data_IF_611848360989
#
_entry.id   IF_611848360989
#
_cell.length_a   1.000
_cell.length_b   1.000
_cell.length_c   1.000
_cell.angle_alpha   90.00
_cell.angle_beta   90.00
_cell.angle_gamma   90.00
#
_symmetry.space_group_name_H-M   'P 1'
#
loop_
_entity.id
_entity.type
_entity.pdbx_description
1 polymer ?
#
# COMPACT_ATOMS: atom_id res chain seq x y z
N UNK A 1 -28.06 88.72 5.30
CA UNK A 1 -27.67 87.36 4.12
C UNK A 1 -27.61 86.53 4.57
N UNK A 2 -28.63 85.26 4.94
CA UNK A 2 -28.22 84.40 5.35
C UNK A 2 -28.31 82.96 4.87
N UNK A 3 -26.95 82.24 4.85
CA UNK A 3 -26.27 81.43 3.98
C UNK A 3 -26.71 79.74 4.41
N UNK A 4 -28.06 79.40 4.43
CA UNK A 4 -28.63 78.02 4.59
C UNK A 4 -27.43 76.77 4.79
N UNK A 5 -27.26 76.24 5.86
CA UNK A 5 -26.01 74.64 5.74
C UNK A 5 -27.35 73.51 4.99
N UNK A 6 -26.74 73.01 4.54
CA UNK A 6 -27.17 71.61 3.50
C UNK A 6 -26.99 70.51 4.52
N UNK A 7 -28.25 69.73 4.76
CA UNK A 7 -28.48 68.76 5.83
C UNK A 7 -28.16 67.56 5.16
N UNK A 8 -27.06 67.08 5.29
CA UNK A 8 -26.38 65.66 4.94
C UNK A 8 -26.15 64.55 5.95
N UNK A 9 -27.30 64.17 6.52
CA UNK A 9 -27.58 63.36 7.30
C UNK A 9 -28.27 62.11 6.93
N UNK A 10 -28.69 61.68 5.93
CA UNK A 10 -30.11 60.65 5.51
C UNK A 10 -29.50 59.60 4.63
N UNK A 11 -28.41 60.40 3.76
CA UNK A 11 -28.33 59.12 3.18
C UNK A 11 -27.08 58.18 3.68
N UNK A 12 -26.62 58.41 4.59
CA UNK A 12 -25.76 57.33 5.11
C UNK A 12 -26.13 56.35 6.25
N UNK A 13 -27.39 56.81 6.74
CA UNK A 13 -27.87 55.35 7.40
C UNK A 13 -28.84 54.10 6.22
N UNK A 14 -29.17 54.82 5.28
CA UNK A 14 -29.60 53.77 4.38
C UNK A 14 -28.61 52.83 3.52
N UNK A 15 -27.59 53.36 3.67
CA UNK A 15 -26.44 52.63 2.86
C UNK A 15 -25.70 51.54 3.91
N UNK A 16 -25.64 52.02 4.91
CA UNK A 16 -25.01 51.22 5.86
C UNK A 16 -26.06 50.11 5.98
N UNK A 17 -27.35 50.10 6.37
CA UNK A 17 -28.44 48.98 6.83
C UNK A 17 -28.70 48.27 5.34
N UNK A 18 -28.00 48.64 3.95
CA UNK A 18 -28.13 47.69 2.92
C UNK A 18 -27.15 46.82 2.85
N UNK A 19 -26.39 47.00 3.16
CA UNK A 19 -24.52 46.49 3.37
C UNK A 19 -24.71 45.49 4.48
N UNK A 20 -25.35 45.95 5.41
CA UNK A 20 -25.49 45.46 6.53
C UNK A 20 -26.18 44.02 6.42
N UNK A 21 -27.56 44.19 5.89
CA UNK A 21 -28.75 43.25 5.34
C UNK A 21 -28.31 42.34 4.11
N UNK A 22 -27.16 42.55 3.10
CA UNK A 22 -26.47 41.70 2.21
C UNK A 22 -25.69 40.64 2.81
N UNK A 23 -24.45 41.70 3.92
CA UNK A 23 -23.70 40.75 4.77
C UNK A 23 -24.43 39.58 5.12
N UNK A 24 -25.51 39.81 6.07
CA UNK A 24 -25.75 38.96 6.51
C UNK A 24 -26.75 37.47 5.77
N UNK A 25 -27.10 38.01 4.44
CA UNK A 25 -27.72 37.08 3.57
C UNK A 25 -26.22 36.04 2.91
N UNK A 26 -25.75 37.02 2.42
CA UNK A 26 -24.12 35.83 2.28
C UNK A 26 -23.84 34.97 3.27
N UNK A 27 -23.42 35.44 4.70
CA UNK A 27 -23.58 34.68 5.68
C UNK A 27 -24.59 33.65 5.71
N UNK A 28 -25.90 33.71 5.84
CA UNK A 28 -26.53 32.78 5.63
C UNK A 28 -26.57 31.58 4.42
N UNK A 29 -26.38 32.21 3.19
CA UNK A 29 -26.00 31.50 1.81
C UNK A 29 -24.79 30.67 2.31
N UNK A 30 -23.71 31.26 3.03
CA UNK A 30 -22.27 30.53 3.22
C UNK A 30 -22.56 29.14 4.45
N UNK A 31 -23.46 29.66 5.58
CA UNK A 31 -23.81 28.40 6.47
C UNK A 31 -24.83 27.27 5.90
N UNK A 32 -25.25 27.66 4.40
CA UNK A 32 -25.82 26.54 4.11
C UNK A 32 -25.21 24.98 2.86
N UNK A 33 -24.07 26.21 2.80
CA UNK A 33 -23.14 25.16 2.17
C UNK A 33 -22.22 24.30 3.09
N UNK A 34 -22.47 23.98 3.80
CA UNK A 34 -22.01 22.83 5.08
C UNK A 34 -21.66 21.57 3.91
N UNK A 35 -20.48 21.59 3.40
CA UNK A 35 -20.49 20.14 2.23
C UNK A 35 -20.77 19.45 3.91
N UNK A 36 -21.84 18.73 3.64
CA UNK A 36 -22.35 17.67 4.13
C UNK A 36 -21.10 16.34 3.53
N UNK A 37 -19.94 16.62 4.09
CA UNK A 37 -19.10 15.30 4.18
C UNK A 37 -20.37 14.10 4.77
N UNK A 38 -21.48 13.50 3.55
CA UNK A 38 -21.90 12.44 4.42
C UNK A 38 -20.33 11.35 4.36
N UNK A 39 -20.27 10.92 5.55
CA UNK A 39 -19.69 10.27 6.35
C UNK A 39 -20.40 9.10 5.95
N UNK A 40 -20.04 8.74 4.73
CA UNK A 40 -20.65 6.91 4.67
C UNK A 40 -19.96 6.53 6.23
N UNK A 41 -21.32 6.05 6.96
CA UNK A 41 -20.62 5.40 8.44
C UNK A 41 -20.94 4.48 7.64
N UNK A 42 -20.05 3.88 7.31
CA UNK A 42 -19.85 2.21 6.65
C UNK A 42 -20.27 1.04 7.81
N UNK A 43 -21.18 1.67 8.01
CA UNK A 43 -22.42 0.73 8.86
C UNK A 43 -22.72 -0.37 8.37
N UNK A 44 -21.88 -1.44 8.00
CA UNK A 44 -22.29 -2.86 8.06
C UNK A 44 -23.40 -3.25 8.27
N UNK A 45 -24.32 -3.88 7.66
CA UNK A 45 -25.33 -4.39 8.03
C UNK A 45 -25.22 -5.32 9.56
N UNK A 46 -26.44 -5.12 10.62
CA UNK A 46 -26.69 -5.70 11.48
C UNK A 46 -26.16 -7.02 11.82
N UNK A 47 -26.63 -7.44 10.80
CA UNK A 47 -26.65 -8.94 10.54
C UNK A 47 -25.26 -9.51 10.62
N UNK A 48 -24.06 -8.88 9.66
CA UNK A 48 -22.84 -9.41 9.45
C UNK A 48 -22.17 -9.37 10.99
N UNK A 49 -22.39 -8.49 11.61
CA UNK A 49 -22.09 -8.82 13.48
C UNK A 49 -22.29 -9.81 14.13
N UNK A 50 -23.46 -10.79 13.66
CA UNK A 50 -23.83 -11.63 14.17
C UNK A 50 -22.26 -12.36 14.25
N UNK A 51 -21.78 -12.94 15.12
CA UNK A 51 -21.07 -14.27 15.03
C UNK A 51 -21.55 -15.53 14.49
N UNK A 52 -20.90 -15.68 13.16
CA UNK A 52 -20.84 -17.22 12.52
C UNK A 52 -19.74 -17.60 13.57
N UNK A 53 -20.26 -18.40 14.24
CA UNK A 53 -19.95 -19.60 14.58
C UNK A 53 -19.29 -20.30 13.87
N UNK A 54 -17.67 -20.57 14.19
CA UNK A 54 -17.30 -21.44 12.86
C UNK A 54 -17.90 -22.65 12.32
N UNK A 55 -18.89 -22.32 11.38
CA UNK A 55 -19.90 -23.40 10.37
C UNK A 55 -18.92 -24.47 9.47
N UNK A 56 -17.41 -24.49 9.68
CA UNK A 56 -16.82 -25.15 8.73
C UNK A 56 -16.25 -26.12 9.35
N UNK A 57 -16.46 -26.42 10.88
CA UNK A 57 -15.69 -27.16 11.26
C UNK A 57 -13.77 -27.48 11.40
N UNK A 58 -13.47 -28.63 10.74
CA UNK A 58 -11.86 -28.23 10.71
C UNK A 58 -11.16 -27.75 9.97
N UNK A 59 -11.97 -26.97 9.40
CA UNK A 59 -11.29 -25.96 7.84
C UNK A 59 -11.02 -24.79 8.02
N UNK A 60 -10.02 -24.03 7.52
CA UNK A 60 -10.00 -22.64 7.72
C UNK A 60 -10.02 -22.05 6.20
N UNK A 61 -10.54 -21.47 5.87
CA UNK A 61 -10.79 -20.56 4.45
C UNK A 61 -9.62 -18.75 4.35
N UNK A 62 -8.87 -18.89 4.11
CA UNK A 62 -7.63 -17.79 3.63
C UNK A 62 -8.05 -17.41 2.29
N UNK A 63 -8.26 -16.18 1.96
CA UNK A 63 -8.71 -15.64 0.51
C UNK A 63 -7.28 -14.85 -0.11
N UNK A 64 -6.53 -15.46 -1.22
CA UNK A 64 -5.78 -14.52 -1.54
C UNK A 64 -5.94 -13.54 -3.03
N UNK A 65 -5.23 -12.61 -2.68
CA UNK A 65 -5.14 -11.62 -3.87
C UNK A 65 -4.37 -13.03 -5.19
N UNK A 66 -5.07 -13.14 -6.21
CA UNK A 66 -4.41 -14.23 -7.29
C UNK A 66 -3.65 -13.32 -8.35
N UNK A 67 -4.01 -11.74 -8.12
CA UNK A 67 -3.07 -11.15 -9.49
C UNK A 67 -2.10 -10.18 -8.38
N UNK A 68 -1.99 -10.84 -7.00
CA UNK A 68 -0.11 -10.49 -6.28
C UNK A 68 0.48 -11.01 -6.46
N UNK A 69 1.68 -10.47 -6.70
CA UNK A 69 3.21 -11.11 -7.08
C UNK A 69 3.07 -12.06 -6.16
N UNK A 70 2.90 -11.66 -4.85
CA UNK A 70 2.64 -12.60 -3.48
C UNK A 70 1.95 -14.21 -3.46
N UNK A 71 1.17 -13.76 -4.33
CA UNK A 71 -0.10 -15.19 -4.37
C UNK A 71 0.40 -16.28 -4.32
N UNK A 72 1.84 -17.01 -4.97
CA UNK A 72 1.80 -17.90 -4.49
C UNK A 72 2.82 -18.34 -3.52
N UNK A 73 2.80 -17.54 -3.03
CA UNK A 73 3.52 -17.49 -1.42
C UNK A 73 2.67 -17.45 -0.26
N UNK A 74 1.90 -16.61 -0.46
CA UNK A 74 0.41 -16.80 0.38
C UNK A 74 -0.19 -17.56 0.32
N UNK A 75 -0.15 -18.27 -0.40
CA UNK A 75 -1.05 -20.08 -0.73
C UNK A 75 -0.25 -20.80 0.03
N UNK A 76 1.00 -20.66 0.03
CA UNK A 76 2.12 -21.96 0.45
C UNK A 76 2.29 -21.69 1.99
N UNK A 77 2.53 -20.35 2.52
CA UNK A 77 2.14 -19.78 3.95
C UNK A 77 0.99 -20.29 4.93
N UNK A 78 -0.02 -19.90 3.95
CA UNK A 78 -1.50 -20.51 4.26
C UNK A 78 -2.18 -21.76 4.55
N UNK A 79 -1.39 -22.50 3.59
CA UNK A 79 -0.91 -24.13 4.22
C UNK A 79 -0.50 -23.86 5.25
N UNK A 80 0.82 -23.79 5.34
CA UNK A 80 1.33 -24.09 6.95
C UNK A 80 0.67 -23.54 7.73
N UNK A 81 0.14 -22.54 7.70
CA UNK A 81 -0.53 -22.06 8.98
C UNK A 81 -1.77 -22.90 9.21
N UNK A 82 -1.87 -23.48 8.23
CA UNK A 82 -3.60 -24.18 8.84
C UNK A 82 -3.02 -25.31 9.34
N UNK A 83 -2.03 -26.43 8.62
CA UNK A 83 -1.49 -27.53 9.36
C UNK A 83 -0.64 -27.16 10.98
N UNK A 84 -0.22 -25.79 11.06
CA UNK A 84 0.46 -25.44 12.71
C UNK A 84 -0.79 -26.15 12.97
N UNK A 85 -2.10 -25.45 12.69
CA UNK A 85 -3.05 -25.67 13.68
C UNK A 85 -4.09 -26.71 13.56
N UNK A 86 -3.72 -27.54 12.64
CA UNK A 86 -4.53 -28.79 12.56
C UNK A 86 -5.40 -28.69 11.47
N UNK A 87 -5.57 -27.65 11.25
CA UNK A 87 -6.65 -27.07 10.01
C UNK A 87 -6.76 -27.60 8.92
N UNK A 88 -7.91 -27.84 7.96
CA UNK A 88 -8.13 -28.20 6.62
C UNK A 88 -7.46 -27.01 5.75
N UNK A 89 -6.75 -26.65 4.89
CA UNK A 89 -7.01 -25.63 4.17
C UNK A 89 -8.31 -25.47 3.11
N UNK A 90 -8.67 -24.04 2.93
CA UNK A 90 -9.40 -24.05 2.28
C UNK A 90 -9.09 -22.68 1.39
N UNK A 91 -7.84 -22.48 0.83
CA UNK A 91 -7.49 -21.49 0.06
C UNK A 91 -8.38 -20.88 -1.22
N UNK A 92 -8.40 -19.76 -1.39
CA UNK A 92 -9.72 -18.54 -2.19
C UNK A 92 -8.68 -18.61 -2.78
N UNK A 93 -8.45 -18.08 -4.18
CA UNK A 93 -7.76 -17.40 -5.27
C UNK A 93 -8.95 -16.18 -5.13
N UNK A 94 -9.10 -15.25 -4.98
CA UNK A 94 -10.29 -13.70 -5.71
C UNK A 94 -9.47 -13.24 -6.71
N UNK A 95 -9.99 -13.54 -7.85
CA UNK A 95 -9.78 -12.64 -8.89
C UNK A 95 -10.03 -11.31 -8.96
N UNK A 96 -9.65 -10.06 -9.12
CA UNK A 96 -9.57 -9.16 -9.16
C UNK A 96 -10.79 -8.98 -10.23
N UNK A 97 -12.20 -8.58 -10.57
CA UNK A 97 -12.90 -7.93 -11.66
C UNK A 97 -13.01 -7.11 -12.52
N UNK A 98 -12.61 -6.75 -13.18
CA UNK A 98 -12.65 -5.72 -14.05
C UNK A 98 -12.38 -6.19 -15.87
N UNK A 99 -12.91 -6.88 -16.48
CA UNK A 99 -12.88 -7.49 -17.21
C UNK A 99 -13.03 -6.54 -18.74
N UNK A 100 -12.98 -5.44 -18.34
CA UNK A 100 -13.04 -4.11 -19.62
C UNK A 100 -12.06 -3.83 -19.39
N UNK A 101 -10.29 -3.60 -19.01
CA UNK A 101 -9.51 -2.95 -19.62
C UNK A 101 -8.36 -3.59 -19.73
N UNK A 102 -8.07 -3.29 -21.06
CA UNK A 102 -7.06 -3.70 -21.93
C UNK A 102 -5.38 -3.49 -21.03
N UNK A 103 -5.36 -2.77 -19.78
CA UNK A 103 -4.15 -2.39 -19.20
C UNK A 103 -4.29 -3.65 -18.65
N UNK A 104 -2.82 -3.82 -17.94
CA UNK A 104 -2.43 -4.42 -16.62
C UNK A 104 -3.02 -4.03 -15.31
N UNK A 105 -3.82 -3.18 -15.32
CA UNK A 105 -4.33 -2.46 -13.85
C UNK A 105 -5.62 -3.11 -13.85
N UNK A 106 -5.25 -4.34 -12.32
CA UNK A 106 -5.91 -4.41 -11.65
C UNK A 106 -5.83 -3.71 -10.44
N UNK A 107 -6.85 -2.80 -10.23
CA UNK A 107 -6.68 -2.29 -8.93
C UNK A 107 -6.92 -3.00 -7.93
N UNK A 108 -6.39 -2.43 -6.59
CA UNK A 108 -6.80 -3.31 -5.45
C UNK A 108 -8.08 -3.28 -5.20
N UNK A 109 -8.46 -4.66 -4.61
CA UNK A 109 -10.04 -4.56 -4.11
C UNK A 109 -10.03 -3.50 -3.08
N UNK A 110 -11.59 -3.32 -3.15
CA UNK A 110 -12.19 -2.09 -2.46
C UNK A 110 -12.77 -2.93 -0.78
N UNK A 111 -12.46 -2.28 -0.07
CA UNK A 111 -12.70 -2.37 1.07
C UNK A 111 -14.12 -3.13 1.17
N UNK A 112 -15.61 -2.26 0.68
CA UNK A 112 -16.57 -2.86 0.07
C UNK A 112 -16.67 -4.25 -0.03
N UNK A 113 -15.32 -5.02 -1.49
CA UNK A 113 -15.51 -6.14 -1.75
C UNK A 113 -14.55 -6.85 -0.96
N UNK A 114 -13.75 -6.32 -0.17
CA UNK A 114 -13.09 -7.09 0.75
C UNK A 114 -14.02 -8.02 2.02
N UNK A 115 -14.82 -7.20 2.21
CA UNK A 115 -15.90 -7.50 2.98
C UNK A 115 -16.71 -7.98 2.88
N UNK A 116 -17.27 -8.17 1.64
CA UNK A 116 -18.01 -9.43 0.61
C UNK A 116 -17.51 -10.36 0.97
N UNK A 117 -15.96 -10.99 1.08
CA UNK A 117 -15.34 -11.80 0.87
C UNK A 117 -15.61 -12.45 2.11
N UNK A 118 -15.26 -11.26 3.10
CA UNK A 118 -15.36 -12.38 4.62
C UNK A 118 -16.77 -12.47 4.98
N UNK A 119 -17.91 -11.78 4.41
CA UNK A 119 -19.04 -12.12 4.32
C UNK A 119 -19.78 -13.61 4.41
N UNK A 120 -18.88 -14.05 2.76
CA UNK A 120 -19.40 -15.12 2.16
C UNK A 120 -18.39 -15.62 2.41
N UNK A 121 -17.12 -16.30 2.19
CA UNK A 121 -16.31 -17.07 1.70
C UNK A 121 -14.94 -17.27 3.04
N UNK A 122 -14.71 -16.07 3.30
CA UNK A 122 -12.76 -16.50 3.84
C UNK A 122 -13.57 -16.15 4.79
N UNK A 123 -12.42 -17.05 5.78
CA UNK A 123 -12.39 -16.28 7.68
C UNK A 123 -10.92 -15.19 7.71
N UNK A 124 -9.92 -14.99 6.99
CA UNK A 124 -9.21 -14.50 6.67
C UNK A 124 -9.09 -13.76 5.21
N UNK A 125 -7.54 -13.00 5.46
CA UNK A 125 -7.15 -12.44 3.49
C UNK A 125 -5.67 -11.97 3.84
N UNK A 126 -5.02 -13.19 3.02
CA UNK A 126 -3.27 -12.99 3.12
C UNK A 126 -3.17 -11.17 2.32
N UNK A 127 -2.11 -11.42 2.68
CA UNK A 127 -1.48 -9.73 2.09
C UNK A 127 -1.69 -8.46 2.42
N UNK A 128 -2.19 -8.03 3.36
CA UNK A 128 -2.87 -6.79 4.60
C UNK A 128 -1.59 -6.32 4.39
N UNK A 129 -1.47 -5.23 4.14
CA UNK A 129 -0.02 -4.34 4.94
C UNK A 129 -0.71 -3.96 6.05
N UNK A 130 0.55 -3.71 7.12
CA UNK A 130 -0.09 -3.14 8.69
C UNK A 130 0.11 -1.65 8.76
N UNK A 131 -1.34 -1.05 8.29
CA UNK A 131 -1.02 0.36 8.38
C UNK A 131 -2.37 1.07 9.42
N UNK A 132 -2.37 2.66 9.31
CA UNK A 132 -3.59 2.90 10.23
C UNK A 132 -4.36 3.30 9.04
N UNK A 133 -5.81 3.62 9.62
CA UNK A 133 -7.14 4.20 8.83
C UNK A 133 -7.48 3.13 7.63
N UNK A 134 -7.22 1.65 8.63
CA UNK A 134 -8.11 0.77 8.06
C UNK A 134 -9.62 0.64 9.05
N UNK A 135 -10.68 0.06 8.02
CA UNK A 135 -12.19 0.47 8.29
C UNK A 135 -12.16 -0.12 10.11
N UNK A 136 -13.03 -0.39 10.99
CA UNK A 136 -13.33 -0.39 12.05
C UNK A 136 -13.31 -2.03 11.98
N UNK A 137 -14.10 -2.69 11.20
CA UNK A 137 -14.42 -4.14 11.10
C UNK A 137 -12.66 -4.65 10.82
N UNK A 138 -12.38 -4.35 10.39
CA UNK A 138 -10.36 -4.92 10.06
C UNK A 138 -9.68 -5.05 11.16
N UNK A 139 -9.61 -6.48 11.25
CA UNK A 139 -8.10 -6.59 12.56
C UNK A 139 -7.01 -7.01 11.13
N UNK A 140 -5.77 -6.97 11.75
CA UNK A 140 -4.78 -7.41 10.76
C UNK A 140 -4.05 -8.09 12.20
N UNK A 141 -3.30 -9.77 11.78
CA UNK A 141 -2.48 -10.69 12.68
C UNK A 141 -1.13 -9.75 13.10
N UNK A 142 -0.59 -10.10 13.38
CA UNK A 142 1.50 -9.86 13.26
C UNK A 142 1.41 -10.11 12.28
N UNK A 143 2.86 -9.62 11.52
CA UNK A 143 3.10 -9.62 10.29
C UNK A 143 3.58 -11.06 10.35
N UNK A 144 3.55 -11.58 8.84
CA UNK A 144 4.17 -12.91 8.55
C UNK A 144 5.76 -12.42 7.77
N UNK A 145 5.47 -11.19 7.10
CA UNK A 145 6.49 -10.57 6.28
C UNK A 145 6.72 -9.13 6.64
N UNK A 146 8.25 -8.94 6.34
CA UNK A 146 8.59 -7.51 6.95
C UNK A 146 9.11 -7.14 5.50
N UNK A 147 8.83 -6.37 4.89
CA UNK A 147 10.17 -5.85 3.61
C UNK A 147 9.55 -4.06 3.33
N UNK A 148 10.83 -4.16 2.44
CA UNK A 148 11.34 -2.59 2.21
C UNK A 148 11.13 -2.24 0.98
N UNK A 149 10.69 -0.95 0.21
CA UNK A 149 11.52 -0.37 -1.35
C UNK A 149 13.28 -0.54 -1.05
N UNK A 150 13.80 -0.82 -1.80
CA UNK A 150 15.09 -0.63 -2.22
C UNK A 150 15.59 0.10 -3.73
N UNK A 151 16.48 0.89 -3.45
CA UNK A 151 17.21 1.48 -4.75
C UNK A 151 18.03 0.64 -5.32
N UNK A 152 18.08 -0.21 -6.45
CA UNK A 152 18.38 -0.88 -7.30
C UNK A 152 19.20 -0.52 -8.23
N UNK A 153 20.68 -1.05 -8.72
CA UNK A 153 21.56 0.12 -9.53
C UNK A 153 21.76 -1.28 -10.41
N UNK A 154 21.94 -0.62 -11.88
CA UNK A 154 22.37 -1.59 -13.24
C UNK A 154 23.79 -1.90 -13.25
N UNK A 155 24.79 -1.43 -12.61
CA UNK A 155 26.18 -1.59 -12.58
C UNK A 155 26.73 -2.23 -10.91
N UNK A 156 27.23 -2.89 -10.72
CA UNK A 156 28.10 -3.34 -9.65
C UNK A 156 29.05 -1.87 -9.05
N UNK A 157 29.55 -1.12 -9.94
CA UNK A 157 30.24 0.30 -9.69
C UNK A 157 29.32 1.27 -9.18
N UNK A 158 28.31 1.36 -9.71
CA UNK A 158 27.38 2.43 -8.47
C UNK A 158 27.70 2.05 -7.53
N UNK A 159 27.87 3.00 -6.21
CA UNK A 159 27.81 2.41 -4.59
C UNK A 159 26.76 3.50 -4.11
N UNK A 160 26.68 4.01 -4.26
CA UNK A 160 25.43 5.02 -3.92
C UNK A 160 24.84 6.05 -4.79
N UNK A 161 24.18 6.94 -5.01
CA UNK A 161 23.53 7.52 -6.12
C UNK A 161 23.97 8.27 -6.90
N UNK A 162 24.94 9.17 -5.92
CA UNK A 162 26.28 9.92 -6.48
C UNK A 162 27.03 9.33 -7.71
N UNK A 163 26.90 8.22 -7.70
CA UNK A 163 28.09 7.56 -8.85
C UNK A 163 27.49 7.06 -9.43
N UNK A 164 25.97 7.38 -10.13
CA UNK A 164 25.28 7.30 -11.46
C UNK A 164 25.53 8.86 -12.29
N UNK A 165 25.66 8.86 -13.16
CA UNK A 165 26.22 10.15 -14.13
C UNK A 165 24.04 10.22 -14.25
N UNK A 166 24.28 11.87 -14.32
CA UNK A 166 23.43 12.78 -13.77
C UNK A 166 22.24 13.15 -15.41
N UNK A 167 23.03 11.98 -16.51
CA UNK A 167 22.13 11.70 -17.82
C UNK A 167 21.60 10.33 -17.69
N UNK A 168 22.13 9.76 -16.92
CA UNK A 168 21.20 8.05 -16.99
C UNK A 168 19.96 8.55 -15.43
N UNK A 169 18.84 8.13 -16.85
CA UNK A 169 17.62 8.14 -15.64
C UNK A 169 17.36 7.00 -14.76
N UNK A 170 16.94 7.90 -13.54
CA UNK A 170 16.36 6.87 -12.51
C UNK A 170 14.65 6.56 -12.74
N UNK A 171 14.67 5.05 -12.51
CA UNK A 171 13.08 4.55 -12.14
C UNK A 171 12.23 4.94 -11.47
N UNK A 172 10.88 4.78 -10.88
CA UNK A 172 10.44 4.80 -9.83
C UNK A 172 8.79 4.34 -9.67
N UNK A 173 8.13 3.62 -9.58
CA UNK A 173 6.66 3.53 -9.70
C UNK A 173 5.97 5.06 -9.08
N UNK A 174 4.95 4.81 -10.12
CA UNK A 174 4.22 6.53 -10.17
C UNK A 174 3.06 6.52 -9.44
N UNK A 175 3.55 7.73 -8.91
CA UNK A 175 2.20 8.19 -7.29
C UNK A 175 2.48 7.06 -6.22
N UNK A 176 3.61 6.16 -6.14
CA UNK A 176 3.47 5.69 -4.51
C UNK A 176 4.44 6.76 -3.80
N UNK A 177 4.40 6.70 -2.72
CA UNK A 177 5.33 7.44 -1.70
C UNK A 177 6.34 7.65 -1.76
N UNK A 178 7.18 6.40 -2.32
CA UNK A 178 9.21 6.59 -2.88
C UNK A 178 9.10 7.59 -4.07
N UNK A 179 8.20 7.27 -4.68
CA UNK A 179 8.38 8.39 -6.09
C UNK A 179 7.82 9.87 -5.66
N UNK A 180 6.89 10.24 -4.53
CA UNK A 180 6.83 11.88 -4.55
C UNK A 180 8.62 12.18 -3.89
N UNK A 181 9.23 11.01 -2.61
CA UNK A 181 10.14 11.49 -1.72
C UNK A 181 11.19 11.41 -3.08
N UNK A 182 11.05 10.84 -4.30
CA UNK A 182 12.08 11.15 -5.27
C UNK A 182 12.28 12.58 -5.80
N UNK A 183 11.30 13.01 -5.95
CA UNK A 183 10.31 14.03 -6.66
C UNK A 183 11.06 15.63 -5.92
N UNK A 184 10.54 15.08 -4.26
CA UNK A 184 11.11 16.30 -3.34
C UNK A 184 12.94 16.59 -3.37
N UNK A 185 13.09 15.26 -3.51
CA UNK A 185 14.66 15.02 -3.30
C UNK A 185 15.33 15.84 -4.71
N UNK A 186 14.76 15.55 -5.54
CA UNK A 186 15.10 15.46 -7.02
C UNK A 186 14.70 17.40 -7.40
N UNK A 187 14.20 18.40 -6.52
CA UNK A 187 13.66 19.38 -6.61
C UNK A 187 14.66 20.24 -5.67
N UNK A 188 15.09 19.44 -4.31
CA UNK A 188 16.49 19.83 -3.37
C UNK A 188 17.81 20.06 -3.92
N UNK A 189 17.46 19.62 -4.98
CA UNK A 189 18.92 19.81 -5.99
C UNK A 189 19.53 20.83 -6.58
N UNK A 190 20.72 21.46 -7.14
CA UNK A 190 20.50 22.43 -8.38
C UNK A 190 20.55 21.48 -9.30
N UNK A 191 19.83 22.15 -10.72
CA UNK A 191 19.27 21.87 -12.00
C UNK A 191 20.12 20.79 -12.36
N UNK A 192 21.32 21.54 -12.58
CA UNK A 192 22.50 20.63 -13.11
C UNK A 192 22.77 19.49 -12.84
N UNK A 193 22.70 18.95 -11.93
CA UNK A 193 22.53 17.83 -10.45
C UNK A 193 21.11 16.74 -10.51
N UNK A 194 20.26 17.16 -11.31
CA UNK A 194 19.21 16.70 -11.08
C UNK A 194 18.93 15.39 -12.13
N UNK A 195 18.77 14.09 -11.51
CA UNK A 195 18.59 12.89 -12.32
C UNK A 195 17.40 13.26 -13.33
N UNK A 196 17.35 12.81 -14.13
CA UNK A 196 15.93 12.52 -15.29
C UNK A 196 15.11 11.34 -14.63
N UNK A 197 13.97 11.78 -13.69
CA UNK A 197 13.05 10.36 -13.07
C UNK A 197 11.91 9.76 -14.02
N UNK A 198 12.02 8.55 -14.03
CA UNK A 198 11.33 8.42 -15.49
C UNK A 198 9.93 7.01 -14.54
N UNK A 199 8.98 7.81 -14.38
CA UNK A 199 7.81 6.81 -13.75
C UNK A 199 7.31 5.85 -14.70
N UNK A 200 6.94 4.46 -13.79
CA UNK A 200 6.61 3.73 -14.78
C UNK A 200 4.86 3.30 -13.71
N UNK A 201 4.20 2.78 -14.92
CA UNK A 201 3.01 2.54 -14.28
C UNK A 201 3.04 1.77 -13.28
N UNK A 202 3.30 0.33 -13.78
CA UNK A 202 3.66 -0.53 -12.55
C UNK A 202 4.59 -1.57 -12.36
N UNK A 203 4.98 -2.20 -11.33
CA UNK A 203 6.45 -2.75 -11.24
C UNK A 203 6.75 -3.68 -12.08
N UNK A 204 5.78 -4.17 -13.15
CA UNK A 204 6.89 -5.42 -13.64
C UNK A 204 7.27 -4.59 -15.21
N UNK A 205 6.57 -3.05 -15.44
CA UNK A 205 7.63 -2.03 -16.43
C UNK A 205 8.90 -1.60 -15.77
N UNK A 206 8.87 -1.11 -14.88
CA UNK A 206 10.06 -0.86 -14.17
C UNK A 206 11.00 -2.09 -14.21
N UNK A 207 10.22 -3.20 -13.58
CA UNK A 207 11.73 -3.81 -13.66
C UNK A 207 11.97 -4.43 -14.69
N UNK A 208 11.09 -4.06 -15.89
CA UNK A 208 11.89 -4.74 -17.37
C UNK A 208 12.84 -3.92 -17.98
N UNK A 209 12.45 -2.14 -17.68
CA UNK A 209 13.34 -1.01 -17.63
C UNK A 209 14.67 -1.29 -16.74
N UNK A 210 14.69 -1.53 -15.43
CA UNK A 210 15.91 -1.84 -14.70
C UNK A 210 16.72 -2.94 -15.20
N UNK A 211 16.01 -4.22 -16.12
CA UNK A 211 16.61 -5.05 -16.47
C UNK A 211 17.19 -4.74 -18.02
N UNK A 212 16.64 -4.20 -18.66
CA UNK A 212 17.28 -3.76 -19.97
C UNK A 212 18.21 -2.66 -20.19
N UNK A 213 18.38 -1.94 -18.44
CA UNK A 213 19.75 -0.84 -18.29
C UNK A 213 18.54 0.19 -18.90
N UNK A 214 17.41 0.63 -19.16
CA UNK A 214 16.96 1.98 -19.64
C UNK A 214 17.35 2.72 -18.87
N UNK A 215 17.18 2.27 -17.57
CA UNK A 215 17.21 3.12 -16.34
C UNK A 215 18.59 2.90 -15.79
N UNK A 216 19.38 3.47 -14.78
CA UNK A 216 20.77 3.38 -14.23
C UNK A 216 20.47 2.92 -12.86
N UNK A 217 18.91 3.09 -12.29
CA UNK A 217 18.78 2.74 -11.04
C UNK A 217 17.40 2.87 -10.87
N UNK A 218 16.65 1.52 -9.85
CA UNK A 218 14.93 2.02 -9.85
C UNK A 218 15.01 1.93 -8.27
N UNK A 219 13.76 2.59 -7.79
CA UNK A 219 12.97 2.13 -6.82
C UNK A 219 12.35 1.39 -6.60
N UNK A 220 12.55 0.05 -6.07
CA UNK A 220 11.81 -1.39 -6.60
C UNK A 220 11.46 -2.10 -4.94
N UNK A 221 10.77 -2.38 -4.78
CA UNK A 221 9.62 -3.71 -3.94
C UNK A 221 11.04 -4.81 -3.80
N UNK A 222 12.01 -4.66 -2.51
CA UNK A 222 12.34 -5.99 -2.83
C UNK A 222 12.68 -7.60 -3.36
N UNK A 223 11.35 -7.79 -2.88
CA UNK A 223 11.03 -9.16 -3.09
C UNK A 223 10.33 -9.11 -4.68
N UNK A 224 10.24 -8.45 -5.62
CA UNK A 224 9.90 -7.73 -6.67
C UNK A 224 11.07 -8.15 -7.41
N UNK A 225 12.33 -7.67 -7.08
CA UNK A 225 13.37 -7.43 -6.98
C UNK A 225 13.56 -9.00 -7.46
N UNK A 226 13.84 -9.51 -6.24
CA UNK A 226 14.32 -10.79 -5.97
C UNK A 226 13.51 -11.93 -6.65
N UNK A 227 12.55 -12.23 -7.19
CA UNK A 227 11.51 -12.61 -8.15
C UNK A 227 12.11 -12.34 -9.56
N UNK A 228 12.15 -11.03 -10.00
CA UNK A 228 12.69 -10.51 -11.30
C UNK A 228 13.63 -11.41 -11.84
N UNK A 229 14.60 -11.31 -11.02
CA UNK A 229 16.44 -11.68 -10.47
C UNK A 229 16.50 -13.48 -10.57
N UNK A 230 15.30 -14.30 -10.37
CA UNK A 230 15.21 -15.23 -10.01
C UNK A 230 16.37 -15.88 -8.45
N UNK A 231 16.05 -14.64 -7.45
CA UNK A 231 16.69 -14.93 -6.32
C UNK A 231 17.97 -13.74 -6.12
N UNK A 232 18.89 -13.87 -7.15
CA UNK A 232 19.92 -13.14 -6.78
C UNK A 232 20.16 -11.89 -7.72
N UNK A 233 19.90 -10.91 -7.60
CA UNK A 233 20.00 -9.39 -8.15
C UNK A 233 21.55 -9.38 -8.67
N UNK A 234 22.33 -9.67 -7.96
CA UNK A 234 23.75 -10.11 -8.71
C UNK A 234 24.38 -10.82 -9.75
N UNK A 235 23.44 -11.56 -10.17
CA UNK A 235 23.62 -12.47 -11.09
C UNK A 235 23.05 -12.00 -12.54
N UNK A 236 22.26 -10.62 -12.13
CA UNK A 236 22.01 -9.95 -13.21
C UNK A 236 22.75 -8.50 -13.74
N UNK A 237 24.26 -8.39 -12.31
CA UNK A 237 24.61 -7.46 -12.14
C UNK A 237 23.98 -6.13 -11.85
N UNK A 238 22.93 -6.32 -10.70
CA UNK A 238 22.47 -5.51 -10.06
C UNK A 238 22.72 -5.46 -8.74
N UNK A 239 22.63 -4.24 -8.15
CA UNK A 239 23.34 -4.08 -6.74
C UNK A 239 22.33 -3.24 -6.18
N UNK A 240 22.02 -3.58 -4.91
CA UNK A 240 21.42 -2.65 -4.11
C UNK A 240 22.48 -2.01 -3.17
N UNK A 241 21.97 -0.42 -3.85
CA UNK A 241 22.67 0.95 -3.07
C UNK A 241 22.38 1.34 -1.92
N UNK A 242 22.17 2.42 -1.32
CA UNK A 242 21.68 3.47 -0.58
C UNK A 242 20.59 4.47 -0.93
N UNK A 243 19.62 4.54 -0.65
CA UNK A 243 19.01 5.55 -0.63
C UNK A 243 19.42 6.68 -0.30
N UNK A 244 18.88 8.10 -0.89
CA UNK A 244 19.40 9.43 -0.76
C UNK A 244 18.58 9.94 0.39
N UNK A 245 17.34 8.88 0.83
CA UNK A 245 16.01 9.37 1.81
C UNK A 245 15.55 8.30 2.48
N UNK A 246 14.77 7.97 3.66
CA UNK A 246 14.40 6.76 4.35
C UNK A 246 14.11 6.27 4.12
N UNK A 247 13.60 4.76 3.62
CA UNK A 247 13.09 4.18 2.65
C UNK A 247 11.70 3.40 4.10
N UNK A 248 10.84 3.66 4.07
CA UNK A 248 9.78 2.40 5.40
C UNK A 248 9.89 1.22 4.88
N UNK A 249 9.66 0.24 5.90
CA UNK A 249 9.63 -0.98 5.87
C UNK A 249 7.92 -0.71 5.40
N UNK A 250 8.03 -2.66 5.31
CA UNK A 250 6.36 -2.51 5.10
C UNK A 250 6.15 -4.02 5.83
N UNK A 251 5.13 -3.83 6.20
CA UNK A 251 4.78 -5.10 7.29
C UNK A 251 3.73 -6.20 6.68
N UNK A 252 3.67 -7.45 6.10
CA UNK A 252 2.67 -7.49 5.91
C UNK A 252 1.97 -8.74 6.55
N UNK A 253 0.39 -8.90 7.25
CA UNK A 253 -0.04 -9.76 7.66
C UNK A 253 -1.45 -10.22 7.13
N UNK A 254 -2.57 -10.83 7.87
CA UNK A 254 -3.81 -11.31 7.53
C UNK A 254 -4.56 -10.54 7.98
N UNK A 255 -5.67 -10.29 7.31
CA UNK A 255 -6.35 -9.32 7.53
C UNK A 255 -7.68 -10.28 7.88
N UNK A 256 -8.32 -9.81 8.94
CA UNK A 256 -9.61 -10.72 9.52
C UNK A 256 -10.89 -9.64 10.31
N UNK A 257 -12.19 -10.56 10.33
CA UNK A 257 -12.91 -9.52 10.94
C UNK A 257 -12.80 -8.90 12.58
N UNK A 258 -13.32 -8.01 12.37
CA UNK A 258 -12.70 -6.84 13.91
C UNK A 258 -13.50 -8.01 15.62
N UNK A 259 -14.70 -9.02 15.46
CA UNK A 259 -15.04 -9.98 15.87
C UNK A 259 -14.16 -11.05 15.88
N UNK A 260 -13.79 -11.30 15.05
CA UNK A 260 -12.73 -12.77 15.14
C UNK A 260 -11.40 -12.59 15.85
N UNK A 261 -11.30 -12.03 17.02
CA UNK A 261 -10.00 -11.65 17.42
C UNK A 261 -9.06 -12.98 18.16
N UNK A 262 -9.89 -13.69 18.17
CA UNK A 262 -9.77 -15.08 19.01
C UNK A 262 -8.81 -15.34 17.82
N UNK A 263 -9.49 -15.44 16.57
CA UNK A 263 -9.06 -16.41 15.65
C UNK A 263 -7.52 -15.24 14.83
N UNK A 264 -7.35 -14.03 14.95
CA UNK A 264 -6.62 -13.35 15.09
C UNK A 264 -5.07 -13.49 15.54
N UNK A 265 -5.78 -13.76 16.93
CA UNK A 265 -4.17 -14.18 17.79
C UNK A 265 -3.94 -15.99 17.75
N UNK A 266 -4.65 -16.72 16.92
CA UNK A 266 -4.02 -18.17 16.82
C UNK A 266 -3.33 -18.30 16.03
N UNK A 267 -3.56 -17.32 14.59
CA UNK A 267 -3.06 -17.07 13.79
C UNK A 267 -1.95 -16.41 13.82
N UNK A 268 -1.64 -14.96 14.64
CA UNK A 268 -0.02 -14.55 15.00
C UNK A 268 0.27 -15.24 15.86
N UNK A 269 0.25 -16.61 16.68
CA UNK A 269 0.59 -17.25 17.30
C UNK A 269 1.06 -18.70 16.14
N UNK A 270 0.41 -19.03 15.59
CA UNK A 270 1.12 -19.78 14.32
C UNK A 270 1.96 -19.54 13.23
N UNK A 271 2.15 -17.94 12.89
CA UNK A 271 2.54 -17.04 12.45
C UNK A 271 4.55 -17.16 13.17
N UNK A 272 4.23 -16.93 14.55
CA UNK A 272 5.27 -16.55 14.59
C UNK A 272 5.99 -17.79 15.39
N UNK A 273 5.50 -19.26 15.40
CA UNK A 273 5.83 -20.73 15.68
C UNK A 273 6.75 -20.99 14.18
N UNK A 274 5.78 -20.63 12.90
CA UNK A 274 6.42 -20.74 11.28
C UNK A 274 7.76 -19.57 11.58
N UNK A 275 7.40 -18.42 11.72
CA UNK A 275 9.18 -17.82 11.38
C UNK A 275 10.07 -18.18 12.87
N UNK A 276 9.79 -18.55 14.14
CA UNK A 276 10.72 -19.50 14.83
C UNK A 276 11.63 -20.69 14.18
N UNK A 277 10.75 -21.42 13.55
CA UNK A 277 11.47 -22.75 12.73
C UNK A 277 12.20 -22.49 11.81
N UNK A 278 12.00 -21.17 10.87
CA UNK A 278 12.13 -21.08 9.62
C UNK A 278 11.51 -21.14 8.21
N UNK A 279 10.57 -21.84 8.50
CA UNK A 279 9.66 -22.11 7.52
C UNK A 279 9.12 -21.06 7.04
N UNK A 280 8.98 -19.91 7.13
CA UNK A 280 8.60 -18.73 6.76
C UNK A 280 10.03 -18.25 5.76
N UNK A 281 11.26 -18.03 5.90
CA UNK A 281 12.49 -17.95 5.01
C UNK A 281 12.87 -18.83 4.42
N UNK A 282 12.24 -20.13 4.94
CA UNK A 282 11.87 -20.98 3.41
C UNK A 282 11.56 -20.97 2.26
N UNK A 283 10.17 -20.54 2.58
CA UNK A 283 9.23 -20.03 1.35
C UNK A 283 9.85 -18.87 0.32
N UNK A 284 10.08 -17.88 1.60
CA UNK A 284 10.54 -16.87 0.53
C UNK A 284 11.58 -17.15 -0.35
N UNK A 285 12.11 -17.74 0.20
CA UNK A 285 13.52 -18.55 -0.90
C UNK A 285 13.22 -19.69 -1.93
N UNK A 286 11.97 -20.44 -1.93
CA UNK A 286 11.33 -21.49 -2.79
C UNK A 286 10.79 -20.39 -3.79
N UNK A 287 9.79 -19.71 -3.37
CA UNK A 287 9.16 -18.51 -4.01
C UNK A 287 9.77 -17.34 -4.90
N UNK A 288 11.73 -17.30 -4.57
CA UNK A 288 12.30 -16.20 -4.78
C UNK A 288 11.69 -14.78 -4.63
N UNK A 289 11.34 -14.36 -3.32
CA UNK A 289 11.16 -13.22 -2.72
C UNK A 289 12.27 -12.81 -1.49
N UNK A 290 13.57 -13.73 -1.47
CA UNK A 290 14.37 -13.40 -0.81
C UNK A 290 15.43 -13.99 -1.08
N UNK A 291 16.71 -13.39 -1.03
CA UNK A 291 18.07 -14.22 -1.22
C UNK A 291 18.03 -15.37 -0.69
N UNK A 292 19.03 -16.52 -1.47
CA UNK A 292 19.20 -17.91 -1.05
C UNK A 292 20.13 -17.78 0.44
N UNK A 293 19.81 -18.56 1.17
CA UNK A 293 21.12 -18.37 2.78
C UNK A 293 22.09 -18.80 2.22
N UNK A 294 23.72 -17.67 2.71
CA UNK A 294 25.19 -18.27 2.29
C UNK A 294 25.01 -19.75 2.66
N UNK A 295 25.34 -20.01 1.69
CA UNK A 295 26.17 -21.78 2.30
C UNK A 295 26.90 -21.47 3.64
N UNK A 296 27.80 -20.16 4.04
CA UNK A 296 28.73 -19.79 4.61
C UNK A 296 28.21 -19.51 6.20
N UNK A 297 26.86 -20.06 6.43
CA UNK A 297 26.04 -19.57 7.65
C UNK A 297 26.08 -20.85 8.48
N UNK A 298 26.53 -22.25 8.23
CA UNK A 298 26.19 -23.37 8.75
C UNK A 298 28.16 -23.83 9.30
N UNK A 299 28.32 -22.40 10.13
CA UNK A 299 29.96 -23.44 10.55
C UNK A 299 29.51 -22.85 11.53
#
# INVERSE_FOLDING_TARGET
MRIAKPTASMSRRRTITAVAAVAMLAAMLFANTGLAFTQFEDIPPRDVYRERGRTRGNQIALCVNGAAMMASFDKALGEQIASRLLLTPNLIEIKTWHPTEPLDYRLPLSFEEIYIEFAERCDGFMGFTLAQGYPPWLIITRPYLSTRMVLAATSPEFRKLADIPVSRPIGTRMLGVVDNQLIMYLQSLPEKSRWQRLPYFNNKMLLDRLLDRTVAAAFVWEPALYRATGGDPGNKGIRMIPAPFELAETELGIGLRSNDAYLATTLGQAIDSLRADGTIDQLLVEHMLAAKPSSAAKR
#
